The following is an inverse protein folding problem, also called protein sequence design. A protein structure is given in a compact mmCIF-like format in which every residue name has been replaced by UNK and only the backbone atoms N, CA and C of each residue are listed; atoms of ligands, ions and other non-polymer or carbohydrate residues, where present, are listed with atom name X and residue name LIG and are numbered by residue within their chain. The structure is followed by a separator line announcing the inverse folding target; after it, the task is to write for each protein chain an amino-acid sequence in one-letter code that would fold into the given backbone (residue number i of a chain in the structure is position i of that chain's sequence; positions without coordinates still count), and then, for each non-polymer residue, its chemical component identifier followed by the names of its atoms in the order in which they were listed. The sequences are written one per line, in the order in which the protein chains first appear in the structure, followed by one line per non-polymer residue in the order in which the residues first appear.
data_IF_277184645100
#
_entry.id   IF_277184645100
#
_cell.length_a   1.000
_cell.length_b   1.000
_cell.length_c   1.000
_cell.angle_alpha   90.00
_cell.angle_beta   90.00
_cell.angle_gamma   90.00
#
_symmetry.space_group_name_H-M   'P 1'
#
loop_
_entity.id
_entity.type
_entity.pdbx_description
1 polymer ?
#
# COMPACT_ATOMS: atom_id res chain seq x y z
N UNK A 1 -30.38 -25.23 -17.74
CA UNK A 1 -30.23 -23.45 -17.96
C UNK A 1 -29.42 -23.07 -16.70
N UNK A 2 -30.54 -23.11 -15.54
CA UNK A 2 -29.86 -22.53 -14.32
C UNK A 2 -28.41 -22.80 -13.55
N UNK A 3 -27.79 -24.26 -13.78
CA UNK A 3 -26.55 -24.43 -13.26
C UNK A 3 -25.39 -23.71 -14.03
N UNK A 4 -25.71 -23.41 -15.24
CA UNK A 4 -24.87 -22.55 -15.95
C UNK A 4 -24.69 -21.08 -15.62
N UNK A 5 -26.10 -20.41 -15.06
CA UNK A 5 -25.62 -19.29 -14.62
C UNK A 5 -25.24 -19.24 -13.35
N UNK A 6 -25.52 -19.86 -12.40
CA UNK A 6 -24.70 -20.54 -11.52
C UNK A 6 -22.65 -20.21 -11.06
N UNK A 7 -23.07 -21.56 -12.60
CA UNK A 7 -21.15 -21.06 -12.55
C UNK A 7 -21.11 -19.91 -13.12
N UNK A 8 -21.43 -19.18 -14.16
CA UNK A 8 -20.91 -17.50 -14.56
C UNK A 8 -20.47 -17.16 -13.89
N UNK A 9 -21.87 -16.62 -12.34
CA UNK A 9 -21.99 -15.77 -11.51
C UNK A 9 -20.86 -15.80 -10.75
N UNK A 10 -20.15 -17.40 -9.93
CA UNK A 10 -19.10 -17.86 -9.85
C UNK A 10 -17.98 -17.56 -10.12
N UNK A 11 -17.65 -17.56 -11.31
CA UNK A 11 -16.33 -16.98 -12.21
C UNK A 11 -16.19 -15.64 -12.34
N UNK A 12 -17.70 -14.68 -12.62
CA UNK A 12 -17.66 -13.17 -12.26
C UNK A 12 -17.33 -12.64 -10.66
N UNK A 13 -17.65 -13.63 -10.16
CA UNK A 13 -16.87 -13.04 -8.65
C UNK A 13 -15.31 -13.24 -8.92
N UNK A 14 -14.87 -14.19 -9.05
CA UNK A 14 -12.91 -14.11 -8.82
C UNK A 14 -12.76 -13.14 -9.69
N UNK A 15 -13.23 -12.66 -10.59
CA UNK A 15 -11.55 -11.68 -11.14
C UNK A 15 -11.84 -10.47 -10.50
N UNK A 16 -13.16 -9.84 -9.90
CA UNK A 16 -13.37 -8.62 -8.94
C UNK A 16 -11.82 -8.27 -8.18
N UNK A 17 -11.51 -8.94 -7.41
CA UNK A 17 -10.46 -9.34 -6.53
C UNK A 17 -9.03 -8.38 -7.01
N UNK A 18 -9.11 -7.74 -8.06
CA UNK A 18 -8.09 -7.20 -8.45
C UNK A 18 -8.03 -5.89 -7.71
N UNK A 19 -7.73 -5.84 -6.31
CA UNK A 19 -7.30 -4.50 -5.54
C UNK A 19 -6.00 -3.92 -6.12
N UNK A 20 -5.98 -2.70 -6.50
CA UNK A 20 -4.84 -1.48 -7.05
C UNK A 20 -3.99 -1.70 -5.83
N UNK A 21 -3.32 -2.32 -5.36
CA UNK A 21 -2.69 -1.40 -4.41
C UNK A 21 -1.72 -0.33 -4.96
N UNK A 22 -1.86 1.00 -4.87
CA UNK A 22 -1.15 1.65 -5.42
C UNK A 22 0.11 1.67 -4.01
N UNK A 23 1.16 1.63 -5.18
CA UNK A 23 2.57 1.45 -4.54
C UNK A 23 3.15 3.44 -4.44
N UNK A 24 3.69 3.51 -3.48
CA UNK A 24 4.22 4.92 -2.85
C UNK A 24 5.63 4.82 -2.44
N UNK A 25 6.28 5.91 -3.05
CA UNK A 25 7.63 6.09 -3.26
C UNK A 25 7.68 7.08 -1.98
N UNK A 26 8.43 6.63 -0.64
CA UNK A 26 8.87 7.92 0.21
C UNK A 26 10.39 8.46 -0.07
N UNK A 27 10.71 9.26 -0.74
CA UNK A 27 12.05 10.15 0.02
C UNK A 27 12.34 10.66 0.89
N UNK A 28 13.70 10.25 1.72
CA UNK A 28 14.13 10.85 2.71
C UNK A 28 15.12 11.59 2.43
N UNK A 29 15.43 12.31 3.67
CA UNK A 29 16.67 13.39 3.76
C UNK A 29 17.93 13.32 3.18
N UNK A 30 18.21 11.98 3.25
CA UNK A 30 19.80 11.27 3.13
C UNK A 30 19.69 10.56 1.51
N UNK A 31 18.70 10.48 0.96
CA UNK A 31 18.53 10.55 -0.44
C UNK A 31 18.06 9.08 -0.86
N UNK A 32 17.47 8.60 0.10
CA UNK A 32 17.23 6.97 0.13
C UNK A 32 15.40 7.19 -0.34
N UNK A 33 15.23 6.21 -1.38
CA UNK A 33 14.35 5.81 -1.98
C UNK A 33 13.50 4.66 -0.99
N UNK A 34 12.35 4.73 -0.31
CA UNK A 34 11.73 4.06 0.15
C UNK A 34 10.15 3.45 -0.42
N UNK A 35 10.41 2.28 -1.03
CA UNK A 35 8.97 1.90 -1.28
C UNK A 35 8.33 1.41 -1.02
N UNK A 36 6.99 1.50 -0.46
CA UNK A 36 6.04 0.89 0.49
C UNK A 36 4.53 0.86 -0.33
N UNK A 37 4.04 -0.45 0.55
CA UNK A 37 2.70 -0.54 0.00
C UNK A 37 1.84 -0.09 0.43
N UNK A 38 0.84 0.98 -0.45
CA UNK A 38 -0.07 1.47 0.24
C UNK A 38 0.79 3.06 0.88
N UNK A 39 -0.37 3.62 1.44
CA UNK A 39 0.18 5.22 1.50
C UNK A 39 0.79 5.56 3.50
N UNK A 40 1.56 5.76 3.25
CA UNK A 40 2.21 6.09 4.84
C UNK A 40 1.58 6.84 5.89
N UNK A 41 2.00 6.51 7.08
CA UNK A 41 0.72 6.87 8.15
C UNK A 41 1.56 7.68 8.82
N UNK A 42 1.00 9.34 9.13
CA UNK A 42 1.91 9.94 10.26
C UNK A 42 0.86 10.14 11.51
N UNK A 43 1.80 9.33 12.77
CA UNK A 43 1.69 9.07 14.00
C UNK A 43 1.45 10.22 14.64
N UNK A 44 0.75 10.96 15.04
CA UNK A 44 0.51 12.12 15.41
C UNK A 44 0.82 12.61 17.32
N UNK A 45 1.09 10.82 17.48
CA UNK A 45 1.64 10.86 19.01
C UNK A 45 3.16 10.94 19.30
N UNK A 46 3.48 9.99 18.24
CA UNK A 46 5.08 9.94 18.47
C UNK A 46 5.83 10.89 17.02
N UNK A 47 5.22 11.82 16.25
CA UNK A 47 6.28 12.37 15.87
C UNK A 47 6.44 10.81 14.05
N UNK A 48 6.25 9.91 14.46
CA UNK A 48 6.90 8.81 13.31
C UNK A 48 5.97 8.33 11.81
N UNK A 49 6.45 7.77 11.07
CA UNK A 49 5.60 7.64 10.09
C UNK A 49 5.71 6.20 9.89
N UNK A 50 4.85 5.73 9.98
CA UNK A 50 4.41 3.61 9.74
C UNK A 50 4.09 3.85 8.15
N UNK A 51 4.80 2.53 7.90
CA UNK A 51 4.72 2.53 6.73
C UNK A 51 5.08 0.90 6.26
N UNK A 52 4.31 0.42 5.13
CA UNK A 52 4.56 -1.31 5.05
C UNK A 52 6.13 -0.98 4.11
N UNK A 53 6.61 -1.95 4.05
CA UNK A 53 7.49 -2.32 2.98
C UNK A 53 7.21 -3.55 1.91
N UNK A 54 8.21 -3.47 0.88
CA UNK A 54 7.68 -4.22 -0.13
C UNK A 54 7.46 -5.82 -0.05
N UNK A 55 7.87 -6.25 1.44
CA UNK A 55 7.83 -7.43 2.12
C UNK A 55 6.54 -8.18 2.66
N UNK A 56 5.81 -6.33 3.00
CA UNK A 56 4.68 -6.62 3.71
C UNK A 56 4.78 -6.34 5.21
N UNK A 57 6.26 -6.25 5.51
CA UNK A 57 6.31 -5.63 7.01
C UNK A 57 6.14 -4.18 7.03
N UNK A 58 5.39 -4.08 8.49
CA UNK A 58 5.23 -2.66 9.49
C UNK A 58 6.60 -2.13 10.12
N UNK A 59 6.86 -1.06 9.03
CA UNK A 59 8.24 -0.16 9.75
C UNK A 59 7.83 1.07 9.92
N UNK A 60 8.63 1.67 10.56
CA UNK A 60 8.46 3.09 11.46
C UNK A 60 9.98 4.13 10.70
N UNK A 61 9.64 5.31 10.57
CA UNK A 61 11.05 6.21 10.28
C UNK A 61 10.28 7.48 10.77
N UNK A 62 11.27 8.24 11.07
CA UNK A 62 11.20 9.50 11.98
C UNK A 62 10.59 10.33 11.19
N UNK A 63 9.37 11.00 11.27
CA UNK A 63 8.85 12.29 10.21
C UNK A 63 9.77 13.33 9.46
N UNK A 64 10.99 13.62 10.78
CA UNK A 64 11.86 14.63 10.51
C UNK A 64 12.79 14.01 9.11
N UNK A 65 13.34 12.65 8.84
CA UNK A 65 13.71 12.03 8.54
C UNK A 65 12.87 12.14 6.51
N UNK A 66 12.03 12.15 6.89
CA UNK A 66 11.20 11.82 5.25
C UNK A 66 11.39 13.44 4.67
N UNK A 67 11.26 13.46 3.52
CA UNK A 67 11.54 14.72 2.76
C UNK A 67 9.85 14.81 1.94
N UNK A 68 10.03 13.42 1.12
CA UNK A 68 8.37 13.79 0.12
C UNK A 68 7.69 12.27 0.21
N UNK A 69 6.46 12.22 -0.10
CA UNK A 69 6.17 11.04 -0.30
C UNK A 69 5.33 11.23 -1.83
N UNK A 70 5.80 9.86 -2.99
CA UNK A 70 5.10 10.51 -4.20
C UNK A 70 4.31 9.02 -4.11
N UNK A 71 3.01 9.35 -4.77
CA UNK A 71 2.06 8.37 -4.94
C UNK A 71 2.35 7.66 -6.69
N UNK A 72 2.86 5.97 -6.78
CA UNK A 72 2.93 5.58 -7.73
C UNK A 72 1.43 5.50 -9.01
#
# INVERSE_FOLDING_TARGET
MKKWVMAAAALAMAIGLTGCSSDYVMATKDGNMILTQGKPEIDKDTGLISYKDEKGNSRQINGDQVSQVIER
#
